data_IF_819407716788
#
_entry.id   IF_819407716788
#
_cell.length_a   1.000
_cell.length_b   1.000
_cell.length_c   1.000
_cell.angle_alpha   90.00
_cell.angle_beta   90.00
_cell.angle_gamma   90.00
#
_symmetry.space_group_name_H-M   'P 1'
#
loop_
_entity.id
_entity.type
_entity.pdbx_description
1 polymer ?
#
# COMPACT_ATOMS: atom_id res chain seq x y z
N UNK A 1 56.53 -6.79 -21.17
CA UNK A 1 55.86 -7.88 -20.56
C UNK A 1 55.10 -7.24 -19.96
N UNK A 2 53.81 -6.54 -20.53
CA UNK A 2 52.35 -6.10 -19.80
C UNK A 2 51.53 -7.53 -19.06
N UNK A 3 51.16 -7.01 -18.23
CA UNK A 3 50.84 -7.80 -17.02
C UNK A 3 49.52 -7.44 -17.28
N UNK A 4 48.81 -7.84 -17.53
CA UNK A 4 47.16 -8.00 -17.60
C UNK A 4 46.37 -8.41 -16.56
N UNK A 5 46.24 -7.66 -15.41
CA UNK A 5 46.06 -7.81 -13.83
C UNK A 5 44.24 -7.76 -14.49
N UNK A 6 43.73 -9.02 -14.04
CA UNK A 6 42.49 -9.81 -14.18
C UNK A 6 41.77 -9.23 -13.32
N UNK A 7 40.32 -8.24 -13.32
CA UNK A 7 39.96 -7.36 -12.79
C UNK A 7 39.58 -8.35 -11.22
N UNK A 8 39.97 -7.51 -10.06
CA UNK A 8 39.85 -7.96 -8.54
C UNK A 8 38.69 -7.67 -8.26
N UNK A 9 37.55 -8.61 -7.43
CA UNK A 9 36.81 -8.28 -6.98
C UNK A 9 36.80 -7.38 -5.47
N UNK A 10 35.87 -6.41 -5.55
CA UNK A 10 35.98 -5.67 -4.62
C UNK A 10 35.35 -5.65 -3.10
N UNK A 11 35.06 -4.81 -1.89
CA UNK A 11 34.90 -5.40 -0.81
C UNK A 11 33.03 -4.69 -1.34
N UNK A 12 32.93 -4.07 -2.10
CA UNK A 12 31.27 -3.50 -2.25
C UNK A 12 30.86 -4.56 -3.03
N UNK A 13 31.60 -5.15 -4.43
CA UNK A 13 30.57 -6.02 -5.15
C UNK A 13 30.45 -7.35 -4.62
N UNK A 14 31.53 -7.63 -3.35
CA UNK A 14 31.32 -8.58 -2.33
C UNK A 14 30.48 -8.73 -1.61
N UNK A 15 29.82 -7.38 -0.91
CA UNK A 15 28.49 -7.07 -0.21
C UNK A 15 27.40 -7.60 -1.29
N UNK A 16 27.15 -7.42 -2.46
CA UNK A 16 26.55 -7.17 -3.01
C UNK A 16 25.99 -8.85 -3.44
N UNK A 17 27.09 -9.40 -3.84
CA UNK A 17 26.87 -10.59 -4.05
C UNK A 17 26.16 -11.30 -2.72
N UNK A 18 26.38 -11.07 -1.76
CA UNK A 18 26.59 -12.16 -0.31
C UNK A 18 25.22 -11.46 -0.43
N UNK A 19 24.31 -10.33 -0.11
CA UNK A 19 23.11 -9.82 -0.01
C UNK A 19 22.22 -10.34 -0.82
N UNK A 20 22.69 -10.60 -2.00
CA UNK A 20 21.54 -11.22 -3.64
C UNK A 20 21.67 -13.11 -3.11
N UNK A 21 23.20 -13.42 -2.98
CA UNK A 21 22.74 -15.30 -3.14
C UNK A 21 22.41 -15.34 -1.43
N UNK A 22 22.08 -14.82 -0.44
CA UNK A 22 21.77 -14.98 1.06
C UNK A 22 20.46 -15.65 0.84
N UNK A 23 19.50 -15.17 -0.04
CA UNK A 23 17.72 -15.44 -0.42
C UNK A 23 18.35 -16.25 -1.58
N UNK A 24 18.98 -17.18 -2.08
CA UNK A 24 19.22 -17.84 -3.26
C UNK A 24 18.74 -19.16 -2.39
N UNK A 25 17.92 -20.18 -3.50
CA UNK A 25 17.91 -21.32 -3.39
C UNK A 25 18.91 -22.34 -3.53
N UNK A 26 19.98 -21.72 -4.03
CA UNK A 26 21.63 -22.25 -4.34
C UNK A 26 22.69 -21.97 -3.42
N UNK A 27 22.06 -21.59 -2.15
CA UNK A 27 22.92 -21.09 -1.14
C UNK A 27 23.83 -22.27 -0.29
N UNK A 28 22.93 -23.48 -0.55
CA UNK A 28 23.57 -24.66 0.12
C UNK A 28 24.15 -25.85 -1.03
N UNK A 29 24.24 -25.19 -2.32
CA UNK A 29 24.89 -26.25 -3.13
C UNK A 29 25.99 -26.03 -3.24
N UNK A 30 27.25 -26.80 -3.59
CA UNK A 30 28.26 -26.61 -3.47
C UNK A 30 28.77 -26.40 -4.57
N UNK A 31 29.91 -25.55 -3.95
CA UNK A 31 30.91 -24.53 -4.96
C UNK A 31 30.96 -24.98 -6.37
N UNK A 32 31.91 -26.20 -5.85
CA UNK A 32 31.95 -27.17 -7.30
C UNK A 32 31.32 -27.54 -8.21
N UNK A 33 29.74 -27.96 -7.64
CA UNK A 33 28.51 -28.23 -8.65
C UNK A 33 28.03 -26.71 -9.76
N UNK A 34 28.77 -25.75 -8.67
CA UNK A 34 28.26 -24.21 -9.21
C UNK A 34 28.72 -23.69 -10.11
N UNK A 35 30.33 -24.17 -9.96
CA UNK A 35 31.30 -23.62 -10.84
C UNK A 35 31.32 -25.08 -12.28
N UNK A 36 30.76 -26.04 -11.89
CA UNK A 36 30.75 -26.78 -13.34
C UNK A 36 29.52 -26.25 -14.03
N UNK A 37 28.93 -25.89 -13.64
CA UNK A 37 27.39 -25.30 -14.45
C UNK A 37 27.54 -24.15 -15.33
N UNK A 38 28.98 -23.29 -14.94
CA UNK A 38 29.00 -21.84 -15.44
C UNK A 38 30.39 -22.04 -16.28
N UNK A 39 30.32 -23.14 -16.90
CA UNK A 39 31.58 -23.42 -17.86
C UNK A 39 32.94 -22.90 -17.87
N UNK A 40 33.46 -22.60 -16.18
CA UNK A 40 34.22 -21.63 -15.82
C UNK A 40 35.02 -22.82 -15.32
N UNK A 41 36.54 -22.34 -14.82
CA UNK A 41 37.63 -22.97 -13.84
C UNK A 41 36.78 -23.42 -12.40
N UNK A 42 37.08 -25.00 -12.32
CA UNK A 42 36.42 -25.71 -11.53
C UNK A 42 37.03 -24.91 -9.86
N UNK A 43 36.04 -25.25 -8.65
CA UNK A 43 36.35 -25.26 -7.58
C UNK A 43 37.44 -25.52 -7.45
N UNK A 44 38.65 -25.41 -6.82
CA UNK A 44 40.08 -25.75 -6.20
C UNK A 44 39.79 -27.19 -4.53
N UNK A 45 38.74 -26.72 -4.53
CA UNK A 45 38.78 -27.03 -2.59
C UNK A 45 37.46 -28.42 -2.95
N UNK A 46 37.87 -29.63 -2.95
CA UNK A 46 37.03 -30.66 -3.25
C UNK A 46 36.42 -31.50 -1.83
N UNK A 47 35.62 -30.45 -0.97
CA UNK A 47 34.80 -30.37 0.61
C UNK A 47 33.44 -29.85 -0.35
N UNK A 48 32.55 -31.34 -0.10
CA UNK A 48 30.85 -30.56 -0.12
C UNK A 48 30.24 -29.98 0.53
N UNK A 49 31.43 -29.70 2.06
CA UNK A 49 31.21 -28.43 3.22
C UNK A 49 31.34 -26.72 2.48
N UNK A 50 31.91 -27.05 1.23
CA UNK A 50 32.04 -26.08 0.21
C UNK A 50 30.71 -25.34 -0.42
N UNK A 51 30.42 -24.54 0.44
CA UNK A 51 28.91 -23.76 -0.28
C UNK A 51 29.16 -22.39 -0.39
N UNK A 52 28.13 -21.58 -0.47
CA UNK A 52 28.15 -20.10 -0.85
C UNK A 52 27.79 -20.01 0.76
N UNK A 53 27.00 -20.44 1.53
CA UNK A 53 26.82 -20.32 3.24
C UNK A 53 27.77 -20.19 3.71
N UNK A 54 28.92 -20.70 3.97
CA UNK A 54 30.05 -20.86 4.75
C UNK A 54 30.66 -19.46 4.57
N UNK A 55 30.61 -18.87 3.27
CA UNK A 55 31.15 -17.53 3.39
C UNK A 55 30.76 -16.50 3.46
N UNK A 56 29.34 -16.51 3.32
CA UNK A 56 27.89 -15.65 2.97
C UNK A 56 28.51 -14.56 3.95
N UNK A 57 28.43 -15.19 5.49
CA UNK A 57 28.38 -14.43 6.54
C UNK A 57 29.92 -13.37 6.78
N UNK A 58 30.95 -14.22 6.13
CA UNK A 58 31.99 -13.16 6.08
C UNK A 58 32.15 -12.08 5.26
N UNK A 59 33.01 -10.90 6.02
CA UNK A 59 33.80 -10.15 5.40
C UNK A 59 34.82 -10.39 3.81
N UNK A 60 35.18 -9.32 2.79
CA UNK A 60 35.82 -9.66 1.73
C UNK A 60 37.51 -10.10 2.57
N UNK A 61 37.86 -9.55 3.47
CA UNK A 61 39.10 -9.57 4.18
C UNK A 61 39.38 -11.20 4.95
N UNK A 62 37.43 -11.28 5.42
CA UNK A 62 37.38 -12.39 6.25
C UNK A 62 37.63 -13.75 5.35
N UNK A 63 37.25 -13.63 4.15
CA UNK A 63 36.90 -14.58 2.95
C UNK A 63 38.46 -15.07 2.75
N UNK A 64 38.98 -13.93 2.65
CA UNK A 64 40.42 -14.02 1.66
C UNK A 64 41.35 -14.63 2.84
N UNK A 65 41.17 -14.24 4.22
CA UNK A 65 42.03 -14.77 5.28
C UNK A 65 41.31 -16.05 5.79
N UNK A 66 39.96 -16.91 5.19
CA UNK A 66 39.91 -17.95 5.30
C UNK A 66 40.30 -19.14 4.43
N UNK A 67 40.54 -18.42 2.90
CA UNK A 67 40.71 -18.99 1.50
C UNK A 67 42.30 -19.62 1.72
N UNK A 68 43.28 -18.32 2.26
CA UNK A 68 44.54 -18.25 2.86
C UNK A 68 45.08 -19.57 3.48
N UNK A 69 44.41 -19.49 4.57
CA UNK A 69 43.93 -20.66 6.16
C UNK A 69 44.03 -21.89 5.19
N UNK A 70 43.29 -21.61 4.27
CA UNK A 70 43.22 -22.93 3.13
C UNK A 70 43.98 -23.51 2.26
N UNK A 71 45.46 -22.83 2.20
CA UNK A 71 46.50 -23.08 1.54
C UNK A 71 45.92 -22.02 0.03
N UNK A 72 45.08 -21.73 -0.18
CA UNK A 72 44.42 -21.03 -1.47
C UNK A 72 44.99 -19.58 -1.58
N UNK A 73 45.36 -18.95 -3.30
CA UNK A 73 46.17 -17.83 -3.34
C UNK A 73 44.93 -16.80 -3.63
N UNK A 74 44.86 -15.62 -3.14
CA UNK A 74 44.12 -14.39 -3.01
C UNK A 74 43.21 -14.27 -4.39
N UNK A 75 43.24 -14.84 -5.47
CA UNK A 75 42.62 -14.38 -6.52
C UNK A 75 41.53 -15.79 -6.51
N UNK A 76 41.64 -16.42 -5.63
CA UNK A 76 40.28 -17.68 -5.62
C UNK A 76 39.01 -16.81 -4.80
N UNK A 77 39.34 -15.59 -4.30
CA UNK A 77 38.25 -14.76 -3.65
C UNK A 77 37.59 -14.14 -5.48
N UNK A 78 38.27 -13.92 -6.43
CA UNK A 78 37.57 -13.49 -7.12
C UNK A 78 36.48 -14.22 -8.20
N UNK A 79 37.67 -15.48 -7.87
CA UNK A 79 36.56 -16.72 -8.43
C UNK A 79 35.62 -17.03 -7.97
N UNK A 80 35.23 -16.87 -6.34
CA UNK A 80 34.08 -17.22 -5.75
C UNK A 80 33.10 -16.32 -5.50
N UNK A 81 33.23 -14.71 -6.23
CA UNK A 81 32.46 -14.03 -6.40
C UNK A 81 31.60 -13.87 -8.31
N UNK A 82 32.74 -14.34 -8.91
CA UNK A 82 32.41 -14.50 -10.04
C UNK A 82 31.41 -15.84 -9.97
N UNK A 83 31.74 -16.80 -9.78
CA UNK A 83 30.92 -18.19 -9.22
C UNK A 83 29.30 -17.67 -9.21
N UNK A 84 29.45 -17.05 -7.74
CA UNK A 84 28.10 -16.67 -7.42
C UNK A 84 27.14 -15.43 -8.43
N UNK A 85 27.97 -14.84 -8.33
CA UNK A 85 27.26 -13.42 -9.90
C UNK A 85 27.17 -14.51 -10.88
N UNK A 86 27.76 -15.11 -11.52
CA UNK A 86 27.19 -15.33 -12.67
C UNK A 86 26.10 -16.48 -12.32
N UNK A 87 25.65 -17.33 -11.42
CA UNK A 87 24.75 -18.24 -10.66
C UNK A 87 23.79 -17.37 -10.68
N UNK A 88 23.76 -15.62 -10.24
CA UNK A 88 22.60 -15.00 -9.66
C UNK A 88 22.27 -14.85 -11.00
N UNK A 89 23.00 -14.74 -12.01
CA UNK A 89 22.76 -13.82 -13.51
C UNK A 89 22.06 -15.24 -14.01
N UNK A 90 21.98 -16.25 -13.69
CA UNK A 90 21.56 -17.12 -14.88
C UNK A 90 20.03 -17.50 -14.11
N UNK A 91 19.89 -17.29 -13.00
CA UNK A 91 18.72 -17.52 -11.92
C UNK A 91 17.59 -16.34 -12.16
N UNK A 92 18.67 -15.38 -12.62
CA UNK A 92 17.92 -13.74 -12.84
C UNK A 92 16.19 -14.06 -14.05
N UNK A 93 16.84 -14.29 -15.26
CA UNK A 93 15.43 -14.64 -16.39
C UNK A 93 14.40 -15.45 -15.78
N UNK A 94 14.45 -16.41 -14.52
CA UNK A 94 13.50 -17.48 -14.22
C UNK A 94 13.47 -17.05 -12.80
N UNK A 95 13.41 -15.83 -12.07
CA UNK A 95 13.45 -14.77 -11.05
C UNK A 95 12.30 -13.99 -11.58
N UNK A 96 13.14 -13.38 -12.69
CA UNK A 96 11.87 -12.48 -13.16
C UNK A 96 10.69 -12.96 -13.87
N UNK A 97 10.88 -14.17 -14.48
CA UNK A 97 9.85 -15.02 -15.09
C UNK A 97 8.79 -15.22 -13.99
N UNK A 98 9.20 -15.94 -12.58
CA UNK A 98 7.98 -15.95 -11.51
C UNK A 98 7.49 -15.22 -10.83
N UNK A 99 8.00 -14.00 -11.03
CA UNK A 99 7.72 -12.33 -10.75
C UNK A 99 6.74 -12.13 -11.76
N UNK A 100 7.01 -12.05 -12.84
CA UNK A 100 6.06 -11.65 -14.02
C UNK A 100 4.56 -13.11 -13.61
N UNK A 101 4.95 -14.32 -13.28
CA UNK A 101 3.75 -15.36 -13.10
C UNK A 101 2.70 -14.74 -12.01
N UNK A 102 3.07 -14.23 -11.21
CA UNK A 102 2.76 -13.86 -9.83
C UNK A 102 2.03 -12.61 -10.02
N UNK A 103 2.71 -11.58 -10.74
CA UNK A 103 1.98 -10.04 -11.48
C UNK A 103 0.81 -10.64 -12.54
N UNK A 104 0.81 -11.46 -13.76
CA UNK A 104 -0.56 -12.13 -13.97
C UNK A 104 -1.30 -12.86 -14.02
N UNK A 105 -1.14 -13.96 -12.56
CA UNK A 105 -2.00 -14.37 -12.09
C UNK A 105 -2.96 -13.48 -11.07
N UNK A 106 -2.25 -12.13 -9.99
CA UNK A 106 -3.10 -11.11 -9.50
C UNK A 106 -3.62 -10.03 -10.72
N UNK A 107 -3.25 -9.73 -12.07
CA UNK A 107 -3.60 -9.34 -13.08
C UNK A 107 -4.95 -10.36 -13.55
N UNK A 108 -4.93 -11.12 -13.84
CA UNK A 108 -5.98 -11.98 -13.96
C UNK A 108 -7.55 -11.75 -13.45
N UNK A 109 -7.21 -11.61 -12.14
CA UNK A 109 -8.42 -11.24 -10.84
C UNK A 109 -9.58 -9.86 -11.79
N UNK A 110 -10.36 -10.54 -12.03
CA UNK A 110 -10.99 -9.19 -12.70
C UNK A 110 -11.81 -8.17 -11.65
N UNK A 111 -11.56 -8.38 -10.23
CA UNK A 111 -11.83 -7.14 -8.92
C UNK A 111 -11.08 -6.80 -9.38
N UNK A 112 -9.33 -6.97 -9.67
CA UNK A 112 -7.98 -6.03 -9.47
C UNK A 112 -8.38 -5.31 -10.88
N UNK A 113 -8.74 -6.24 -11.68
CA UNK A 113 -8.80 -5.00 -13.12
C UNK A 113 -10.31 -4.43 -12.85
N UNK A 114 -10.75 -3.89 -12.49
CA UNK A 114 -12.27 -3.38 -12.37
C UNK A 114 -11.83 -1.99 -11.14
N UNK A 115 -11.23 -2.15 -10.04
CA UNK A 115 -10.61 -1.33 -9.21
C UNK A 115 -9.38 -0.66 -10.02
N UNK A 116 -8.34 -0.96 -10.79
CA UNK A 116 -7.51 -0.38 -11.43
C UNK A 116 -8.25 0.83 -12.41
N UNK A 117 -9.21 0.61 -13.35
CA UNK A 117 -10.49 0.87 -14.59
C UNK A 117 -11.12 2.06 -13.44
N UNK A 118 -11.77 1.79 -12.54
CA UNK A 118 -12.04 3.01 -11.27
C UNK A 118 -11.27 3.71 -10.84
N UNK A 119 -10.17 3.67 -10.72
CA UNK A 119 -9.23 4.44 -9.94
C UNK A 119 -8.98 3.97 -9.03
N UNK A 120 -9.84 3.08 -7.81
CA UNK A 120 -9.94 2.74 -6.57
C UNK A 120 -8.38 2.27 -6.51
N UNK A 121 -7.71 2.71 -5.60
CA UNK A 121 -6.66 2.27 -4.83
C UNK A 121 -6.28 0.86 -4.32
N UNK A 122 -6.13 -0.33 -4.50
CA UNK A 122 -6.12 -1.31 -3.99
C UNK A 122 -4.87 -1.04 -2.84
N UNK A 123 -4.69 -0.17 -2.24
CA UNK A 123 -4.08 -0.34 -0.58
C UNK A 123 -5.29 0.46 -0.07
N UNK A 124 -6.56 0.91 -0.34
CA UNK A 124 -7.92 1.74 0.26
C UNK A 124 -7.83 0.15 1.46
N UNK A 125 -8.11 0.69 3.11
CA UNK A 125 -7.81 0.01 3.76
C UNK A 125 -9.63 -0.01 4.02
N UNK A 126 -9.94 -1.77 4.22
CA UNK A 126 -11.35 -2.24 4.48
C UNK A 126 -12.05 -1.43 5.77
N UNK A 127 -11.11 -1.23 6.85
CA UNK A 127 -11.32 -0.78 8.23
C UNK A 127 -11.98 1.14 7.82
N UNK A 128 -11.54 1.34 6.40
CA UNK A 128 -12.25 2.38 6.09
C UNK A 128 -13.50 2.19 5.41
N UNK A 129 -14.10 1.36 4.98
CA UNK A 129 -14.96 1.21 4.49
C UNK A 129 -16.83 1.03 5.14
N UNK A 130 -17.84 0.98 4.61
CA UNK A 130 -18.89 0.98 5.47
C UNK A 130 -19.46 -0.26 5.83
N UNK A 131 -18.87 -1.23 6.09
CA UNK A 131 -19.16 -2.97 5.87
C UNK A 131 -19.49 -3.13 7.58
N UNK A 132 -20.23 -3.96 7.56
CA UNK A 132 -20.89 -4.16 8.78
C UNK A 132 -19.70 -5.10 9.92
N UNK A 133 -19.78 -4.81 11.19
CA UNK A 133 -18.92 -4.98 11.80
C UNK A 133 -18.46 -6.60 11.92
N UNK A 134 -19.50 -7.83 11.54
CA UNK A 134 -18.95 -9.29 11.44
C UNK A 134 -18.04 -9.57 10.45
N UNK A 135 -18.51 -8.56 9.20
CA UNK A 135 -17.29 -8.45 7.99
C UNK A 135 -16.22 -8.12 8.19
N UNK A 136 -16.16 -7.00 8.92
CA UNK A 136 -14.47 -6.50 9.09
C UNK A 136 -14.15 -7.17 10.39
N UNK A 137 -14.37 -7.75 11.13
CA UNK A 137 -14.54 -9.49 11.41
C UNK A 137 -13.82 -10.51 11.34
N UNK A 138 -14.21 -10.74 10.26
CA UNK A 138 -14.41 -12.20 9.08
C UNK A 138 -13.39 -11.88 8.52
N UNK A 139 -12.79 -10.34 7.61
CA UNK A 139 -11.74 -10.07 6.72
C UNK A 139 -10.68 -10.12 7.84
N UNK A 140 -10.78 -9.72 9.18
CA UNK A 140 -9.91 -9.66 10.20
C UNK A 140 -9.25 -10.90 10.65
N UNK A 141 -9.81 -12.02 10.91
CA UNK A 141 -9.95 -13.16 10.89
C UNK A 141 -8.45 -13.92 9.67
N UNK A 142 -8.74 -13.81 8.45
CA UNK A 142 -8.66 -14.01 7.34
C UNK A 142 -7.23 -13.65 7.06
N UNK A 143 -6.68 -12.54 7.92
CA UNK A 143 -5.64 -11.42 7.48
C UNK A 143 -5.93 -10.69 6.08
N UNK A 144 -6.78 -10.25 5.97
CA UNK A 144 -7.52 -9.20 4.92
C UNK A 144 -7.81 -7.66 5.62
N UNK A 145 -6.58 -6.77 5.22
CA UNK A 145 -6.93 -5.30 5.72
C UNK A 145 -7.21 -4.46 4.44
N UNK A 146 -6.62 -4.69 3.06
CA UNK A 146 -6.92 -4.16 2.03
C UNK A 146 -8.25 -4.20 1.29
N UNK A 147 -8.49 -3.54 0.08
CA UNK A 147 -9.21 -4.03 -1.35
C UNK A 147 -8.44 -4.53 -1.96
N UNK A 148 -7.43 -4.63 -2.18
CA UNK A 148 -6.30 -5.93 -3.04
C UNK A 148 -6.57 -7.41 -2.47
N UNK A 149 -6.15 -7.42 -1.21
CA UNK A 149 -6.34 -8.70 -0.55
C UNK A 149 -7.50 -9.05 -0.28
N UNK A 150 -8.40 -8.00 -0.41
CA UNK A 150 -10.07 -8.60 -0.39
C UNK A 150 -10.45 -8.91 -1.84
N UNK A 151 -10.16 -8.73 -3.06
CA UNK A 151 -9.48 -9.21 -4.29
C UNK A 151 -9.39 -10.02 -3.88
N UNK A 152 -8.00 -10.61 -3.57
CA UNK A 152 -7.57 -12.04 -3.85
C UNK A 152 -8.14 -12.86 -2.97
N UNK A 153 -8.29 -12.46 -1.68
CA UNK A 153 -9.03 -13.58 -1.06
C UNK A 153 -10.53 -13.74 -1.98
N UNK A 154 -11.19 -12.99 -2.63
CA UNK A 154 -12.43 -13.61 -3.31
C UNK A 154 -12.43 -14.58 -4.77
N UNK A 155 -10.77 -14.70 -5.36
CA UNK A 155 -10.73 -15.92 -6.01
C UNK A 155 -10.49 -16.90 -5.73
N UNK A 156 -9.82 -16.95 -3.82
CA UNK A 156 -10.01 -18.30 -3.38
C UNK A 156 -10.76 -18.93 -2.78
N UNK A 157 -11.65 -18.31 -2.51
CA UNK A 157 -13.33 -18.61 -1.83
C UNK A 157 -14.37 -19.41 -3.23
N UNK A 158 -14.16 -19.31 -4.43
CA UNK A 158 -15.01 -19.85 -5.17
C UNK A 158 -15.77 -21.49 -5.11
N UNK A 159 -15.85 -21.98 -3.74
CA UNK A 159 -15.95 -23.26 -3.78
C UNK A 159 -16.30 -23.17 -2.03
N UNK A 160 -15.99 -22.95 -1.03
CA UNK A 160 -16.38 -22.87 0.47
C UNK A 160 -16.91 -22.04 1.98
N UNK A 161 -17.17 -20.97 1.17
CA UNK A 161 -17.78 -20.25 2.77
C UNK A 161 -19.13 -19.26 2.23
N UNK A 162 -20.15 -19.23 2.76
CA UNK A 162 -21.33 -18.79 2.32
C UNK A 162 -21.02 -17.12 3.14
N UNK A 163 -20.51 -16.84 1.99
CA UNK A 163 -20.39 -15.30 2.08
C UNK A 163 -21.72 -14.43 1.78
N UNK A 164 -22.16 -14.09 3.05
CA UNK A 164 -23.42 -13.55 2.73
C UNK A 164 -23.55 -11.70 3.12
N UNK A 165 -24.69 -11.30 3.20
CA UNK A 165 -24.74 -9.86 3.21
C UNK A 165 -23.59 -8.92 2.24
N UNK A 166 -23.16 -8.12 2.84
CA UNK A 166 -22.34 -6.64 2.87
C UNK A 166 -21.05 -7.30 1.90
N UNK A 167 -20.49 -8.46 2.39
CA UNK A 167 -19.13 -8.99 1.70
C UNK A 167 -19.41 -9.32 0.28
N UNK A 168 -20.27 -10.44 0.24
CA UNK A 168 -21.00 -10.54 -1.06
C UNK A 168 -21.57 -9.36 -2.26
N UNK A 169 -21.90 -8.51 -1.78
CA UNK A 169 -22.74 -6.89 -2.72
C UNK A 169 -21.88 -6.59 -2.98
N UNK A 170 -20.27 -5.79 -1.89
CA UNK A 170 -19.39 -4.96 -2.47
C UNK A 170 -18.60 -5.72 -3.50
N UNK A 171 -18.43 -7.60 -3.41
CA UNK A 171 -17.69 -8.03 -4.60
C UNK A 171 -18.19 -8.09 -5.88
N UNK A 172 -19.42 -8.37 -5.65
CA UNK A 172 -20.40 -8.50 -7.02
C UNK A 172 -20.61 -7.03 -7.72
N UNK A 173 -20.29 -5.94 -7.00
CA UNK A 173 -20.14 -4.66 -7.27
C UNK A 173 -18.96 -4.09 -8.04
N UNK A 174 -17.55 -4.71 -7.33
CA UNK A 174 -16.65 -4.82 -7.94
C UNK A 174 -16.72 -5.82 -9.56
N UNK A 175 -16.84 -6.50 -9.07
CA UNK A 175 -17.16 -7.85 -9.90
C UNK A 175 -17.92 -7.26 -11.80
N UNK A 176 -18.96 -6.52 -11.47
CA UNK A 176 -19.54 -6.10 -11.93
C UNK A 176 -19.44 -4.79 -12.70
N UNK A 177 -18.61 -3.96 -11.97
CA UNK A 177 -18.99 -2.25 -11.98
C UNK A 177 -20.12 -1.50 -11.86
N UNK A 178 -20.96 -2.30 -10.53
CA UNK A 178 -22.26 -1.09 -10.14
C UNK A 178 -21.77 -0.46 -9.04
N UNK A 179 -21.40 1.32 -9.49
CA UNK A 179 -21.36 2.37 -9.57
C UNK A 179 -22.44 2.53 -8.05
N UNK A 180 -23.50 2.41 -8.36
CA UNK A 180 -24.47 2.95 -7.46
C UNK A 180 -24.69 1.83 -5.77
N UNK A 181 -24.15 1.16 -5.99
CA UNK A 181 -23.95 -0.19 -4.65
C UNK A 181 -22.38 0.17 -4.21
N UNK A 182 -21.49 0.15 -5.66
CA UNK A 182 -19.88 0.52 -4.76
C UNK A 182 -20.61 2.05 -3.57
N UNK A 183 -20.80 2.97 -4.25
CA UNK A 183 -21.06 4.21 -3.33
C UNK A 183 -21.72 3.76 -1.84
N UNK A 184 -21.81 2.67 -1.61
CA UNK A 184 -22.88 2.23 -0.49
C UNK A 184 -21.81 2.05 0.52
N UNK A 185 -20.80 1.40 0.19
CA UNK A 185 -19.67 0.19 0.84
C UNK A 185 -18.47 1.25 1.14
N UNK A 186 -17.88 1.95 -0.28
CA UNK A 186 -16.80 2.19 -0.44
C UNK A 186 -17.31 4.26 -0.71
N UNK A 187 -15.92 5.21 -0.50
CA UNK A 187 -16.00 6.26 -0.10
C UNK A 187 -16.05 6.74 -1.92
N UNK A 188 -17.02 6.37 -3.05
CA UNK A 188 -16.99 6.55 -4.34
C UNK A 188 -17.73 7.37 -4.64
N UNK A 189 -17.88 8.14 -6.01
CA UNK A 189 -18.78 8.84 -6.63
C UNK A 189 -19.30 8.12 -8.04
N UNK A 190 -20.25 8.07 -8.12
CA UNK A 190 -20.70 7.33 -9.40
C UNK A 190 -20.52 8.57 -10.54
N UNK A 191 -19.89 7.87 -11.63
CA UNK A 191 -19.51 8.42 -12.64
C UNK A 191 -18.02 9.39 -12.34
N UNK A 192 -17.10 9.48 -11.37
CA UNK A 192 -16.19 10.03 -11.19
C UNK A 192 -15.37 8.88 -10.98
N UNK A 193 -14.09 8.91 -11.44
CA UNK A 193 -13.05 8.12 -10.62
C UNK A 193 -12.02 8.33 -9.73
N UNK A 194 -11.57 7.48 -9.05
CA UNK A 194 -11.28 6.93 -7.62
C UNK A 194 -12.37 7.28 -6.39
N UNK A 195 -11.39 7.28 -5.51
CA UNK A 195 -12.21 7.78 -3.96
C UNK A 195 -11.86 8.95 -3.72
N UNK A 196 -13.25 9.78 -2.41
CA UNK A 196 -12.70 10.80 -2.28
C UNK A 196 -13.55 11.43 -1.03
N UNK A 197 -12.77 12.17 -0.38
CA UNK A 197 -13.00 12.68 1.07
C UNK A 197 -13.81 13.09 1.45
N UNK A 198 -14.84 13.45 0.86
CA UNK A 198 -16.13 14.05 0.84
C UNK A 198 -17.59 12.98 1.17
N UNK A 199 -17.33 12.36 0.12
CA UNK A 199 -18.22 10.62 0.11
C UNK A 199 -17.45 9.92 1.25
N UNK A 200 -16.10 9.98 1.68
CA UNK A 200 -16.11 8.82 2.77
C UNK A 200 -16.75 9.80 4.20
N UNK A 201 -16.74 11.01 4.39
CA UNK A 201 -17.12 11.54 5.43
C UNK A 201 -18.65 11.41 5.63
N UNK A 202 -19.35 11.49 4.37
CA UNK A 202 -20.67 11.38 4.20
C UNK A 202 -20.89 9.82 4.66
N UNK A 203 -20.22 8.99 3.84
CA UNK A 203 -20.28 7.64 4.37
C UNK A 203 -20.30 7.55 5.60
N UNK A 204 -19.34 7.46 6.28
CA UNK A 204 -19.44 7.81 7.56
C UNK A 204 -20.83 7.96 8.60
N UNK A 205 -21.11 9.09 8.37
CA UNK A 205 -22.34 9.94 8.66
C UNK A 205 -23.68 8.98 7.94
N UNK A 206 -23.87 8.25 7.09
CA UNK A 206 -24.92 7.41 6.93
C UNK A 206 -24.60 6.00 7.10
N UNK A 207 -23.74 5.44 7.74
CA UNK A 207 -23.33 4.71 8.65
C UNK A 207 -24.13 4.59 9.87
N UNK A 208 -24.28 6.02 10.59
CA UNK A 208 -24.74 6.26 11.53
C UNK A 208 -26.78 5.85 11.92
N UNK A 209 -27.06 4.97 13.27
CA UNK A 209 -28.43 4.91 13.22
C UNK A 209 -29.21 6.12 12.39
N UNK A 210 -30.63 5.55 12.05
CA UNK A 210 -31.46 6.66 11.56
C UNK A 210 -31.12 8.29 12.67
N UNK A 211 -31.81 8.00 13.47
CA UNK A 211 -32.19 8.91 14.76
C UNK A 211 -30.75 10.05 14.99
N UNK A 212 -30.17 9.15 15.58
CA UNK A 212 -27.92 9.61 15.44
C UNK A 212 -27.86 10.67 14.64
N UNK A 213 -27.94 9.91 13.83
CA UNK A 213 -28.43 10.88 11.93
C UNK A 213 -29.61 12.43 11.67
N UNK A 214 -29.89 12.17 12.03
CA UNK A 214 -31.15 13.01 12.15
C UNK A 214 -30.86 14.29 13.15
N UNK A 215 -30.39 14.09 14.25
CA UNK A 215 -29.82 14.70 15.50
C UNK A 215 -28.61 15.75 14.54
N UNK A 216 -27.50 14.90 13.88
CA UNK A 216 -26.24 15.65 13.40
C UNK A 216 -26.63 15.85 12.26
N UNK A 217 -27.65 15.97 11.68
CA UNK A 217 -27.99 17.01 10.67
C UNK A 217 -28.82 18.35 11.44
N UNK A 218 -29.30 18.23 11.89
CA UNK A 218 -30.11 19.04 12.97
C UNK A 218 -29.04 20.34 13.97
N UNK A 219 -28.17 19.33 14.07
CA UNK A 219 -26.63 19.94 15.08
C UNK A 219 -25.59 19.37 14.71
N UNK A 220 -24.47 19.91 13.57
CA UNK A 220 -23.42 19.10 13.56
C UNK A 220 -22.75 19.47 14.98
N UNK A 221 -22.83 20.18 15.71
CA UNK A 221 -21.81 20.03 16.67
C UNK A 221 -22.19 18.76 17.30
N UNK A 222 -22.92 17.99 17.75
CA UNK A 222 -23.80 16.71 18.47
C UNK A 222 -23.09 15.53 18.53
N UNK A 223 -21.80 15.51 17.12
CA UNK A 223 -21.33 14.93 16.79
C UNK A 223 -20.40 13.94 17.83
N UNK A 224 -20.20 12.66 17.73
CA UNK A 224 -20.45 11.68 18.52
C UNK A 224 -18.26 11.46 18.97
N UNK A 225 -17.71 11.80 19.69
CA UNK A 225 -16.41 11.47 19.74
C UNK A 225 -15.43 10.11 18.81
N UNK A 226 -16.92 9.08 18.53
CA UNK A 226 -16.10 7.97 17.75
C UNK A 226 -16.20 8.28 16.46
N UNK A 227 -17.27 9.54 15.65
CA UNK A 227 -17.20 9.82 15.00
C UNK A 227 -16.38 10.95 14.19
N UNK A 228 -16.09 11.68 15.49
CA UNK A 228 -14.97 12.33 15.00
C UNK A 228 -13.55 12.23 14.71
N UNK A 229 -12.87 10.73 15.61
CA UNK A 229 -12.22 9.91 15.47
C UNK A 229 -11.85 9.40 14.35
N UNK A 230 -13.21 8.73 13.73
CA UNK A 230 -13.40 8.04 12.25
C UNK A 230 -12.96 9.03 10.90
N UNK A 231 -13.42 10.52 11.46
CA UNK A 231 -13.66 11.87 10.56
C UNK A 231 -11.94 12.14 10.65
N UNK A 232 -11.08 12.04 11.66
CA UNK A 232 -9.65 12.24 11.29
C UNK A 232 -9.19 11.28 11.35
N UNK A 233 -9.28 10.05 11.08
CA UNK A 233 -8.49 8.92 10.18
C UNK A 233 -8.65 8.96 8.42
N UNK A 234 -10.10 9.74 8.37
CA UNK A 234 -10.18 9.44 6.63
C UNK A 234 -9.37 10.81 6.32
N UNK A 235 -9.40 12.23 7.16
CA UNK A 235 -8.85 13.29 6.98
C UNK A 235 -7.05 12.82 6.88
N UNK A 236 -6.49 11.85 7.71
CA UNK A 236 -5.21 11.45 7.35
C UNK A 236 -4.95 10.57 6.30
N UNK A 237 -5.90 9.24 5.92
CA UNK A 237 -5.74 8.62 4.82
C UNK A 237 -5.68 9.52 3.27
N UNK A 238 -6.68 10.81 3.45
CA UNK A 238 -7.48 11.67 2.32
C UNK A 238 -5.90 12.97 2.34
N UNK A 239 -5.15 13.15 2.96
CA UNK A 239 -4.37 13.68 3.35
C UNK A 239 -3.91 15.04 1.97
N UNK A 240 -4.01 14.02 0.55
CA UNK A 240 -3.40 15.01 -0.66
C UNK A 240 -4.90 15.97 -0.45
N UNK A 241 -5.99 15.55 -0.54
CA UNK A 241 -7.50 15.64 -1.18
C UNK A 241 -7.20 17.08 0.00
N UNK A 242 -7.62 16.53 1.44
CA UNK A 242 -7.49 17.56 2.38
C UNK A 242 -6.86 18.94 2.11
N UNK A 243 -5.60 19.34 1.48
CA UNK A 243 -4.94 20.35 1.09
C UNK A 243 -5.25 20.93 -0.22
N UNK A 244 -5.82 19.72 -1.25
CA UNK A 244 -6.25 20.37 -2.65
C UNK A 244 -7.60 21.10 -2.10
N UNK A 245 -8.22 20.42 -1.30
CA UNK A 245 -9.58 21.54 -0.65
C UNK A 245 -9.50 22.72 -0.18
N UNK A 246 -7.95 22.46 0.74
CA UNK A 246 -7.53 23.57 1.45
C UNK A 246 -7.42 24.74 0.35
N UNK A 247 -6.65 24.26 -0.79
CA UNK A 247 -5.83 25.13 -1.26
C UNK A 247 -7.72 25.84 -1.77
N UNK A 248 -8.52 25.24 -2.29
CA UNK A 248 -9.65 26.13 -3.21
C UNK A 248 -10.50 26.91 -2.43
N UNK A 249 -9.94 26.66 -0.98
CA UNK A 249 -10.53 27.47 -0.35
C UNK A 249 -10.15 28.70 -0.07
N UNK A 250 -8.57 28.68 -0.19
CA UNK A 250 -7.99 30.02 -0.26
C UNK A 250 -7.72 30.45 -1.35
N UNK A 251 -8.25 29.83 -2.30
CA UNK A 251 -8.77 30.78 -3.55
C UNK A 251 -10.01 31.10 -3.61
N UNK A 252 -10.94 31.14 -2.52
CA UNK A 252 -12.22 31.89 -2.47
C UNK A 252 -13.43 30.79 -2.99
N UNK A 253 -12.82 29.48 -3.18
CA UNK A 253 -14.01 28.52 -3.24
C UNK A 253 -14.93 28.16 -2.14
N UNK A 254 -15.69 28.73 -1.48
CA UNK A 254 -16.34 28.30 -0.02
C UNK A 254 -16.70 26.71 -0.18
N UNK A 255 -16.31 26.14 1.45
CA UNK A 255 -16.03 24.66 1.51
C UNK A 255 -18.18 24.24 1.31
N UNK A 256 -19.13 24.62 1.43
CA UNK A 256 -20.54 24.54 0.87
C UNK A 256 -20.26 24.77 -0.39
N UNK A 257 -19.85 24.91 -1.31
CA UNK A 257 -19.73 24.51 -2.63
C UNK A 257 -19.10 23.24 -3.28
N UNK A 258 -17.94 22.89 -2.51
CA UNK A 258 -17.01 21.59 -2.55
C UNK A 258 -18.12 20.39 -2.04
N UNK A 259 -19.09 21.03 -1.27
CA UNK A 259 -19.97 19.65 -0.55
C UNK A 259 -21.08 19.47 -1.37
N UNK A 260 -21.82 20.13 -1.85
CA UNK A 260 -23.02 20.27 -3.23
C UNK A 260 -22.84 19.02 -3.56
N UNK A 261 -21.95 18.38 -3.98
CA UNK A 261 -22.07 17.17 -4.62
C UNK A 261 -22.49 16.28 -4.40
N UNK A 262 -23.19 16.15 -2.65
CA UNK A 262 -23.81 15.21 -2.09
C UNK A 262 -25.20 15.11 -2.42
N UNK A 263 -25.75 16.34 -3.31
CA UNK A 263 -26.83 16.55 -3.24
C UNK A 263 -28.19 16.27 -2.27
N UNK A 264 -27.55 16.97 -1.20
CA UNK A 264 -28.14 16.68 0.22
C UNK A 264 -28.14 17.97 1.14
N UNK A 265 -28.77 18.70 1.36
CA UNK A 265 -28.56 20.24 1.54
C UNK A 265 -27.92 20.10 3.46
N UNK A 266 -28.89 19.54 4.04
CA UNK A 266 -28.52 18.71 5.61
C UNK A 266 -27.38 18.09 5.79
N UNK A 267 -27.32 17.15 4.72
CA UNK A 267 -25.87 16.20 4.71
C UNK A 267 -24.51 17.31 4.43
N UNK A 268 -24.87 18.33 3.42
CA UNK A 268 -23.79 19.33 3.08
C UNK A 268 -23.06 20.02 3.82
N UNK A 269 -24.00 20.54 4.85
CA UNK A 269 -24.07 21.06 6.37
C UNK A 269 -23.35 20.34 7.35
N UNK A 270 -23.51 18.87 7.56
CA UNK A 270 -22.71 18.22 8.21
C UNK A 270 -21.80 17.68 8.10
N UNK A 271 -21.43 17.46 6.46
CA UNK A 271 -19.95 16.92 6.38
C UNK A 271 -19.06 18.08 6.17
N UNK A 272 -19.47 19.21 6.09
CA UNK A 272 -18.99 20.70 5.86
C UNK A 272 -17.89 20.70 7.42
N UNK A 273 -18.79 21.06 8.47
CA UNK A 273 -18.87 20.98 9.49
C UNK A 273 -17.79 19.80 10.22
N UNK A 274 -17.78 18.73 9.83
CA UNK A 274 -16.92 17.93 10.34
C UNK A 274 -15.75 17.77 9.92
N UNK A 275 -15.83 18.57 8.47
CA UNK A 275 -14.68 18.87 7.63
C UNK A 275 -13.35 19.91 7.98
N UNK A 276 -14.39 20.72 8.27
CA UNK A 276 -13.82 22.32 8.51
C UNK A 276 -12.66 22.20 9.64
N UNK A 277 -12.80 21.38 11.15
CA UNK A 277 -11.78 21.22 12.03
C UNK A 277 -10.21 20.38 11.22
N UNK A 278 -10.25 19.76 10.27
CA UNK A 278 -9.32 19.03 9.50
C UNK A 278 -8.66 19.93 8.53
N UNK A 279 -9.42 20.71 7.74
CA UNK A 279 -9.17 21.91 7.24
C UNK A 279 -7.63 22.75 7.74
N UNK A 280 -6.25 23.21 6.89
CA UNK A 280 -6.02 23.87 7.38
C UNK A 280 -6.45 24.98 7.15
N UNK A 281 -6.47 26.09 8.28
CA UNK A 281 -6.81 27.58 8.56
C UNK A 281 -6.56 28.49 7.60
N UNK A 282 -7.67 27.94 6.56
CA UNK A 282 -7.44 29.40 5.36
C UNK A 282 -8.39 30.47 6.41
N UNK A 283 -7.56 32.27 5.33
CA UNK A 283 -8.06 32.88 6.00
C UNK A 283 -9.94 33.23 5.58
N UNK A 284 -10.42 32.07 6.50
CA UNK A 284 -12.10 32.53 7.20
C UNK A 284 -12.18 33.34 8.28
N UNK A 285 -12.26 34.78 8.04
CA UNK A 285 -12.67 35.49 8.76
C UNK A 285 -13.44 35.78 9.77
N UNK A 286 -13.31 35.23 11.08
CA UNK A 286 -13.76 35.03 12.13
C UNK A 286 -15.56 35.77 11.71
N UNK A 287 -16.52 35.16 12.29
CA UNK A 287 -17.65 35.82 12.04
C UNK A 287 -17.48 37.07 13.01
N UNK A 288 -16.89 38.30 12.53
CA UNK A 288 -16.88 39.95 13.01
C UNK A 288 -18.54 39.87 13.55
N UNK A 289 -18.86 39.67 14.56
CA UNK A 289 -20.55 39.87 15.38
C UNK A 289 -20.24 41.26 15.08
N UNK A 290 -21.34 42.02 14.23
CA UNK A 290 -21.30 43.22 13.36
C UNK A 290 -22.04 43.47 14.87
N UNK A 291 -20.86 44.19 15.93
CA UNK A 291 -21.27 45.04 17.10
C UNK A 291 -22.06 46.12 16.78
N UNK A 292 -23.62 46.53 16.37
CA UNK A 292 -24.40 47.53 16.02
C UNK A 292 -23.73 48.76 16.75
N UNK A 293 -23.06 49.97 16.21
CA UNK A 293 -22.80 50.76 16.56
C UNK A 293 -23.56 52.13 16.28
N UNK A 294 -24.58 51.33 16.23
CA UNK A 294 -25.77 53.11 16.06
C UNK A 294 -26.64 53.09 17.44
N UNK A 295 -26.58 51.96 18.37
CA UNK A 295 -27.36 52.25 19.68
C UNK A 295 -26.42 53.01 20.67
N UNK A 296 -25.48 54.07 20.18
CA UNK A 296 -24.95 55.14 20.97
C UNK A 296 -25.55 56.44 20.54
N UNK A 297 -26.41 56.54 19.52
CA UNK A 297 -27.08 57.67 18.97
C UNK A 297 -28.34 58.14 19.56
N UNK A 298 -28.80 57.59 20.15
CA UNK A 298 -30.01 57.64 20.82
C UNK A 298 -29.80 57.49 22.45
N UNK A 299 -29.62 58.51 23.14
CA UNK A 299 -30.12 58.43 24.61
C UNK A 299 -30.06 59.67 25.45
#
# INVERSE_FOLDING_TARGET
MSTTLAPHATAAEWNRVRAAFATSLLVDTSLTSLALNLDGPGWPINDPAETPSAYLDLTSDEVIAALARQGQPPERFDQLVAILRDTLAFDEPFSEMVAQSETAAAQENPVVRNLAKLQIPETFPLALAALTPDTLEFCRRENVATLGEFALLAQRFSQKITLAGDFRALLNALSHIDEPTLARYLPFRPGAKGLHLIEAVALAVRALPPAERAILVASPAAASPSLRARVRQLAVYFAVECTDLAAMIAHGVPLSRLVMVLNAPGFESTVAALLDPHLPAGPHGSPTVKRNWFSRFFR
#
